data_IF_573164349480
#
_entry.id   IF_573164349480
#
_cell.length_a   1.000
_cell.length_b   1.000
_cell.length_c   1.000
_cell.angle_alpha   90.00
_cell.angle_beta   90.00
_cell.angle_gamma   90.00
#
_symmetry.space_group_name_H-M   'P 1'
#
loop_
_entity.id
_entity.type
_entity.pdbx_description
1 polymer ?
#
# COMPACT_ATOMS: atom_id res chain seq x y z
N UNK A 1 12.39 14.83 17.62
CA UNK A 1 11.51 13.70 16.85
C UNK A 1 10.53 12.69 17.86
N UNK A 2 9.46 12.52 17.33
CA UNK A 2 8.43 12.04 17.61
C UNK A 2 8.90 11.14 18.62
N UNK A 3 8.18 10.23 20.08
CA UNK A 3 7.81 8.93 20.23
C UNK A 3 7.98 7.59 19.44
N UNK A 4 8.53 7.83 18.44
CA UNK A 4 8.08 6.99 17.16
C UNK A 4 8.83 5.24 17.35
N UNK A 5 10.22 5.59 18.47
CA UNK A 5 10.95 4.80 18.95
C UNK A 5 10.89 4.77 20.48
N UNK A 6 9.48 4.64 21.22
CA UNK A 6 9.28 4.69 22.48
C UNK A 6 9.17 3.41 22.76
N UNK A 7 10.02 2.81 23.99
CA UNK A 7 10.52 1.64 24.75
C UNK A 7 8.93 0.84 24.45
N UNK A 8 7.89 2.04 25.25
CA UNK A 8 6.46 1.32 25.27
C UNK A 8 6.04 1.88 24.10
N UNK A 9 5.70 0.36 23.29
CA UNK A 9 4.78 0.47 21.99
C UNK A 9 3.36 1.36 21.94
N UNK A 10 2.80 1.51 22.83
CA UNK A 10 1.54 1.78 23.27
C UNK A 10 2.00 4.11 22.97
N UNK A 11 3.01 4.10 23.81
CA UNK A 11 3.45 5.44 23.57
C UNK A 11 3.98 6.08 22.25
N UNK A 12 3.83 5.09 20.77
CA UNK A 12 4.15 5.06 19.66
C UNK A 12 3.13 6.06 19.00
N UNK A 13 3.50 6.60 18.41
CA UNK A 13 2.12 7.42 17.39
C UNK A 13 1.85 6.31 16.03
N UNK A 14 0.72 6.17 15.74
CA UNK A 14 0.02 5.64 14.90
C UNK A 14 0.56 6.23 13.37
N UNK A 15 0.23 5.49 12.49
CA UNK A 15 0.97 6.55 11.06
C UNK A 15 -0.17 7.90 10.57
N UNK A 16 -1.12 7.49 10.86
CA UNK A 16 -2.08 8.58 10.90
C UNK A 16 -1.19 10.10 11.73
N UNK A 17 -0.76 9.80 13.13
CA UNK A 17 -0.63 11.12 13.26
C UNK A 17 1.13 11.25 13.07
N UNK A 18 1.49 10.86 12.65
CA UNK A 18 3.04 11.31 12.17
C UNK A 18 2.60 11.55 10.65
N UNK A 19 2.12 11.00 10.02
CA UNK A 19 1.82 11.43 8.85
C UNK A 19 0.91 13.24 8.54
N UNK A 20 0.42 13.50 9.91
CA UNK A 20 -0.34 14.55 10.11
C UNK A 20 0.90 16.02 11.10
N UNK A 21 1.67 15.26 11.94
CA UNK A 21 2.58 15.56 12.26
C UNK A 21 3.74 16.51 11.23
N UNK A 22 4.05 15.24 10.15
CA UNK A 22 4.98 15.95 9.11
C UNK A 22 4.64 16.63 7.90
N UNK A 23 3.09 16.84 8.09
CA UNK A 23 2.97 17.68 6.96
C UNK A 23 2.52 18.58 7.65
N UNK A 24 2.48 19.05 9.13
CA UNK A 24 2.48 20.28 9.50
C UNK A 24 3.77 20.85 9.80
N UNK A 25 4.63 19.99 9.92
CA UNK A 25 6.23 20.88 9.69
C UNK A 25 6.33 20.80 8.63
N UNK A 26 6.50 20.38 7.42
CA UNK A 26 6.44 20.50 5.61
C UNK A 26 5.98 21.45 5.58
N UNK A 27 4.61 22.05 6.02
CA UNK A 27 3.80 23.18 6.05
C UNK A 27 4.68 24.16 6.36
N UNK A 28 5.36 24.43 7.37
CA UNK A 28 5.75 25.53 8.48
C UNK A 28 7.06 25.93 7.48
N UNK A 29 7.63 24.70 7.19
CA UNK A 29 9.29 24.59 6.85
C UNK A 29 9.54 25.30 5.71
N UNK A 30 8.89 24.36 4.63
CA UNK A 30 8.42 24.72 3.01
C UNK A 30 7.49 24.23 2.23
N UNK A 31 6.05 25.47 2.32
CA UNK A 31 5.34 24.74 1.36
C UNK A 31 4.94 24.17 0.14
N UNK A 32 6.35 24.68 -0.63
CA UNK A 32 6.58 24.45 -2.51
C UNK A 32 6.87 22.92 -2.08
N UNK A 33 7.07 22.40 -1.06
CA UNK A 33 7.81 20.86 -1.21
C UNK A 33 6.90 19.91 -0.71
N UNK A 34 5.91 20.60 0.21
CA UNK A 34 4.55 19.87 0.92
C UNK A 34 3.86 19.24 -0.57
N UNK A 35 3.31 20.70 -1.46
CA UNK A 35 2.50 20.95 -2.86
C UNK A 35 3.39 19.92 -3.42
N UNK A 36 4.22 19.74 -3.46
CA UNK A 36 4.96 18.76 -4.49
C UNK A 36 4.94 17.46 -4.19
N UNK A 37 5.18 17.04 -2.84
CA UNK A 37 4.68 15.73 -2.14
C UNK A 37 3.31 15.67 -2.23
N UNK A 38 2.31 15.86 -2.34
CA UNK A 38 0.80 15.78 -2.24
C UNK A 38 0.78 15.81 -3.64
N UNK A 39 1.76 16.12 -5.19
CA UNK A 39 1.06 16.05 -6.35
C UNK A 39 1.83 14.20 -6.50
N UNK A 40 3.01 14.39 -6.08
CA UNK A 40 3.57 12.84 -6.41
C UNK A 40 2.91 11.95 -5.64
N UNK A 41 2.55 12.36 -4.63
CA UNK A 41 1.39 11.14 -4.21
C UNK A 41 0.47 10.37 -4.80
N UNK A 42 -0.44 11.48 -5.61
CA UNK A 42 -1.27 11.67 -6.00
C UNK A 42 -1.21 10.93 -7.39
N UNK A 43 -0.42 10.84 -8.11
CA UNK A 43 0.24 10.31 -9.29
C UNK A 43 0.45 8.86 -9.10
N UNK A 44 1.29 8.13 -7.68
CA UNK A 44 1.78 7.25 -6.91
C UNK A 44 0.44 6.28 -7.02
N UNK A 45 -1.11 7.19 -6.43
CA UNK A 45 -2.00 6.86 -5.95
C UNK A 45 -2.92 5.89 -7.19
N UNK A 46 -2.83 6.83 -8.32
CA UNK A 46 -3.27 6.71 -9.77
C UNK A 46 -2.87 5.49 -10.18
N UNK A 47 -1.21 5.36 -10.31
CA UNK A 47 -0.25 4.26 -10.74
C UNK A 47 -0.88 2.96 -9.87
N UNK A 48 -1.23 2.98 -8.09
CA UNK A 48 -1.65 1.61 -7.45
C UNK A 48 -2.90 1.40 -8.29
N UNK A 49 -4.02 2.07 -8.69
CA UNK A 49 -5.12 1.56 -8.91
C UNK A 49 -4.92 1.07 -10.31
N UNK A 50 -4.24 1.34 -11.20
CA UNK A 50 -4.27 1.19 -12.37
C UNK A 50 -3.46 -0.28 -12.62
N UNK A 51 -2.77 -0.46 -11.50
CA UNK A 51 -1.70 -1.96 -11.22
C UNK A 51 -2.52 -2.80 -10.40
N UNK A 52 -3.59 -2.31 -9.26
CA UNK A 52 -4.65 -3.33 -8.73
C UNK A 52 -5.53 -3.57 -9.52
N UNK A 53 -6.69 -2.49 -10.70
CA UNK A 53 -7.47 -3.08 -11.98
C UNK A 53 -6.90 -3.72 -12.70
N UNK A 54 -5.35 -3.92 -13.24
CA UNK A 54 -4.54 -4.87 -13.96
C UNK A 54 -4.60 -6.23 -13.38
N UNK A 55 -4.28 -6.31 -12.07
CA UNK A 55 -3.97 -7.60 -11.13
C UNK A 55 -5.64 -8.14 -10.87
N UNK A 56 -7.07 -7.20 -11.01
CA UNK A 56 -7.63 -8.12 -11.33
C UNK A 56 -8.90 -8.04 -12.57
N UNK A 57 -8.14 -7.82 -13.59
CA UNK A 57 -8.55 -8.14 -14.74
C UNK A 57 -8.94 -9.26 -15.10
N UNK A 58 -10.66 -9.44 -15.31
CA UNK A 58 -11.38 -10.81 -15.86
C UNK A 58 -10.44 -12.26 -15.04
N UNK A 59 -12.04 -12.87 -14.33
CA UNK A 59 -11.30 -14.06 -14.35
C UNK A 59 -11.45 -14.88 -15.65
N UNK A 60 -10.34 -16.16 -15.68
CA UNK A 60 -10.81 -16.82 -17.02
C UNK A 60 -12.36 -17.17 -17.49
N UNK A 61 -12.83 -16.70 -18.17
CA UNK A 61 -14.74 -17.21 -18.98
C UNK A 61 -14.09 -18.63 -18.58
N UNK A 62 -13.10 -19.39 -18.77
CA UNK A 62 -13.40 -21.15 -17.84
C UNK A 62 -14.25 -21.56 -16.76
N UNK A 63 -13.57 -20.39 -15.95
CA UNK A 63 -14.42 -20.32 -14.32
C UNK A 63 -16.13 -20.42 -14.53
N UNK A 64 -16.24 -19.91 -15.42
CA UNK A 64 -17.88 -19.39 -15.80
C UNK A 64 -18.45 -20.44 -16.60
N UNK A 65 -17.82 -21.92 -17.16
CA UNK A 65 -18.50 -23.39 -18.18
C UNK A 65 -18.61 -24.23 -17.35
N UNK A 66 -17.85 -24.58 -15.74
CA UNK A 66 -17.93 -25.34 -15.14
C UNK A 66 -18.96 -26.16 -14.47
N UNK A 67 -20.58 -25.65 -14.91
CA UNK A 67 -21.75 -26.30 -13.94
C UNK A 67 -21.93 -27.36 -14.29
N UNK A 68 -20.81 -28.58 -14.29
CA UNK A 68 -20.76 -29.90 -14.23
C UNK A 68 -19.85 -30.91 -13.34
N UNK A 69 -19.67 -31.29 -12.36
CA UNK A 69 -18.64 -31.91 -11.84
C UNK A 69 -17.50 -31.95 -11.16
N UNK A 70 -17.35 -32.63 -10.06
CA UNK A 70 -16.02 -32.52 -9.21
C UNK A 70 -15.56 -31.33 -8.79
N UNK A 71 -15.64 -31.58 -7.41
CA UNK A 71 -14.80 -29.98 -5.72
C UNK A 71 -13.54 -30.90 -6.78
N UNK A 72 -12.54 -29.99 -6.67
CA UNK A 72 -11.23 -29.77 -6.02
C UNK A 72 -11.08 -28.87 -4.92
N UNK A 73 -10.14 -29.78 -4.22
CA UNK A 73 -9.97 -29.20 -2.78
C UNK A 73 -8.98 -27.38 -3.17
N UNK A 74 -9.46 -26.42 -2.94
CA UNK A 74 -8.91 -25.23 -2.98
C UNK A 74 -7.49 -24.80 -2.73
N UNK A 75 -6.73 -25.06 -3.35
CA UNK A 75 -4.79 -24.86 -2.58
C UNK A 75 -4.94 -23.49 -2.00
N UNK A 76 -4.52 -23.38 -1.31
CA UNK A 76 -4.59 -21.74 -0.20
C UNK A 76 -4.05 -20.71 -1.73
N UNK A 77 -4.70 -19.37 -1.70
CA UNK A 77 -3.85 -18.62 -2.32
C UNK A 77 -2.92 -18.03 -1.20
N UNK A 78 -1.85 -18.34 -1.77
CA UNK A 78 -0.31 -18.05 -1.44
C UNK A 78 0.15 -16.57 -2.23
N UNK A 79 -0.53 -15.28 -1.16
CA UNK A 79 0.03 -13.99 -1.07
C UNK A 79 1.46 -14.17 -1.28
N UNK A 80 1.91 -14.51 -2.35
CA UNK A 80 3.36 -14.25 -2.56
C UNK A 80 3.85 -12.49 -1.98
N UNK A 81 4.03 -12.25 -0.56
CA UNK A 81 4.57 -11.29 -0.33
C UNK A 81 5.79 -10.65 -1.04
N UNK A 82 6.00 -10.63 -2.34
CA UNK A 82 6.51 -9.94 -3.23
C UNK A 82 7.32 -9.12 -1.94
N UNK A 83 8.81 -9.58 -1.30
CA UNK A 83 9.16 -8.72 -0.74
C UNK A 83 10.74 -8.69 -1.44
N UNK A 84 10.71 -7.42 -2.38
CA UNK A 84 11.74 -6.18 -2.58
C UNK A 84 13.08 -6.64 -2.04
N UNK A 85 13.93 -7.13 -1.81
CA UNK A 85 15.05 -7.41 -0.79
C UNK A 85 16.43 -6.33 -1.45
N UNK A 86 16.32 -5.84 -2.40
CA UNK A 86 17.29 -5.23 -3.02
C UNK A 86 17.55 -3.64 -3.05
N UNK A 87 17.57 -3.44 -1.98
CA UNK A 87 18.22 -1.31 -1.40
C UNK A 87 19.11 -1.96 -0.47
N UNK A 88 20.25 -2.80 -0.21
CA UNK A 88 21.38 -2.65 0.71
C UNK A 88 22.46 -2.00 -0.30
N UNK A 89 22.75 -1.11 -1.16
CA UNK A 89 24.27 -0.58 -1.03
C UNK A 89 24.50 0.86 -0.14
#
# INVERSE_FOLDING_TARGET
>A
MMRCWDKDPNERPNFTQCIHHLKDQLRKASPQLLERVELDLSDECKRQDALSQWLTSEPDPREGINGFGTMTPSSPKHTERIYISEFSR
#
